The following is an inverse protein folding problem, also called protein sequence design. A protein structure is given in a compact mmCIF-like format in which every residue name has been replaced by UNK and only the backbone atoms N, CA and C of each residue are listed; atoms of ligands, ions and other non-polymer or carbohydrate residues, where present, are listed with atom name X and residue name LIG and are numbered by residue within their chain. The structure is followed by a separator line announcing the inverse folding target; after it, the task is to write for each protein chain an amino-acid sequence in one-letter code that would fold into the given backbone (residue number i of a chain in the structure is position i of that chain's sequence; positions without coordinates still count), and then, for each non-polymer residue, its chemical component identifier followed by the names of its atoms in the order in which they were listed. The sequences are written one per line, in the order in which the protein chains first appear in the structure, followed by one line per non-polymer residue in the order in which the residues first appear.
data_IF_315659978236
#
_entry.id   IF_315659978236
#
_cell.length_a   1.000
_cell.length_b   1.000
_cell.length_c   1.000
_cell.angle_alpha   90.00
_cell.angle_beta   90.00
_cell.angle_gamma   90.00
#
_symmetry.space_group_name_H-M   'P 1'
#
loop_
_entity.id
_entity.type
_entity.pdbx_description
1 polymer ?
#
# COMPACT_ATOMS: atom_id res chain seq x y z
N UNK A 1 6.89 -76.29 -14.29
CA UNK A 1 7.34 -75.95 -13.22
C UNK A 1 6.17 -74.34 -12.92
N UNK A 2 5.20 -74.15 -12.15
CA UNK A 2 5.04 -72.69 -11.47
C UNK A 2 4.89 -71.75 -12.53
N UNK A 3 3.44 -71.63 -13.10
CA UNK A 3 1.99 -70.91 -12.43
C UNK A 3 2.92 -69.39 -12.68
N UNK A 4 2.26 -67.61 -13.31
CA UNK A 4 0.69 -68.05 -13.73
C UNK A 4 0.88 -66.53 -14.09
N UNK A 5 0.04 -66.12 -15.95
CA UNK A 5 -1.18 -65.73 -16.21
C UNK A 5 -1.52 -64.86 -15.07
N UNK A 6 -1.89 -63.46 -15.01
CA UNK A 6 -2.99 -63.23 -16.14
C UNK A 6 -2.83 -61.60 -16.53
N UNK A 7 -2.48 -61.13 -17.91
CA UNK A 7 -3.48 -60.03 -18.55
C UNK A 7 -3.99 -58.90 -17.44
N UNK A 8 -3.49 -57.56 -18.64
CA UNK A 8 -4.28 -56.28 -19.00
C UNK A 8 -4.41 -55.98 -20.05
N UNK A 9 -5.19 -56.11 -20.89
CA UNK A 9 -5.28 -55.74 -22.14
C UNK A 9 -6.40 -54.50 -22.27
N UNK A 10 -5.92 -53.99 -23.29
CA UNK A 10 -6.61 -52.81 -23.58
C UNK A 10 -7.18 -51.80 -23.28
N UNK A 11 -7.13 -51.23 -23.11
CA UNK A 11 -8.18 -49.70 -23.32
C UNK A 11 -7.53 -48.46 -23.31
N UNK A 12 -8.21 -47.73 -23.85
CA UNK A 12 -7.65 -45.76 -24.74
C UNK A 12 -7.55 -45.12 -22.93
N UNK A 13 -6.10 -44.42 -23.18
CA UNK A 13 -5.99 -43.11 -22.51
C UNK A 13 -7.51 -42.72 -22.87
N UNK A 14 -8.05 -42.66 -22.08
CA UNK A 14 -9.41 -41.87 -21.71
C UNK A 14 -8.95 -40.14 -22.39
N UNK A 15 -9.41 -39.46 -23.04
CA UNK A 15 -9.20 -37.93 -23.08
C UNK A 15 -9.77 -37.52 -21.62
N UNK A 16 -9.30 -37.34 -21.00
CA UNK A 16 -9.64 -36.52 -19.87
C UNK A 16 -9.10 -34.79 -20.73
N UNK A 17 -10.62 -34.73 -21.27
CA UNK A 17 -10.85 -33.00 -21.17
C UNK A 17 -10.19 -32.11 -20.03
N UNK A 18 -9.78 -31.03 -20.30
CA UNK A 18 -9.13 -30.70 -19.52
C UNK A 18 -10.44 -29.28 -18.94
N UNK A 19 -11.31 -29.96 -18.48
CA UNK A 19 -12.52 -28.96 -17.76
C UNK A 19 -12.01 -28.80 -16.58
N UNK A 20 -12.04 -27.73 -16.02
CA UNK A 20 -11.83 -27.27 -14.86
C UNK A 20 -10.64 -26.61 -14.54
N UNK A 21 -9.73 -25.80 -15.32
CA UNK A 21 -8.66 -24.53 -14.67
C UNK A 21 -9.42 -23.77 -13.82
N UNK A 22 -10.02 -24.35 -13.18
CA UNK A 22 -10.03 -23.32 -11.55
C UNK A 22 -9.78 -22.06 -12.19
N UNK A 23 -9.83 -20.85 -12.54
CA UNK A 23 -8.87 -19.66 -12.91
C UNK A 23 -8.32 -19.22 -11.11
N UNK A 24 -7.76 -19.19 -10.25
CA UNK A 24 -7.29 -19.30 -9.49
C UNK A 24 -7.02 -17.46 -9.17
N UNK A 25 -7.47 -17.03 -8.67
CA UNK A 25 -7.45 -15.47 -8.46
C UNK A 25 -6.06 -14.76 -8.01
N UNK A 26 -5.63 -15.56 -7.16
CA UNK A 26 -3.63 -15.27 -7.28
C UNK A 26 -3.16 -15.66 -8.33
N UNK A 27 -3.48 -16.15 -8.79
CA UNK A 27 -2.50 -16.46 -10.15
C UNK A 27 -3.01 -15.17 -10.94
N UNK A 28 -4.33 -15.22 -11.39
CA UNK A 28 -4.28 -13.70 -12.18
C UNK A 28 -4.00 -12.43 -11.68
N UNK A 29 -4.31 -12.22 -10.41
CA UNK A 29 -3.62 -11.38 -9.83
C UNK A 29 -2.46 -10.87 -9.76
N UNK A 30 -1.58 -11.56 -10.10
CA UNK A 30 0.01 -12.08 -10.13
C UNK A 30 0.09 -11.36 -11.55
N UNK A 31 -0.66 -12.44 -12.69
CA UNK A 31 -0.03 -11.71 -14.27
C UNK A 31 -0.71 -10.51 -14.11
N UNK A 32 -1.95 -10.00 -13.69
CA UNK A 32 -2.26 -8.95 -13.98
C UNK A 32 -1.62 -7.29 -12.83
N UNK A 33 -0.68 -7.97 -11.85
CA UNK A 33 0.89 -6.81 -11.43
C UNK A 33 1.64 -7.03 -12.38
N UNK A 34 2.16 -8.32 -12.89
CA UNK A 34 3.72 -7.98 -13.78
C UNK A 34 3.42 -7.30 -14.83
N UNK A 35 2.06 -7.28 -15.08
CA UNK A 35 1.67 -6.49 -16.54
C UNK A 35 1.78 -5.30 -16.26
N UNK A 36 1.04 -4.62 -15.43
CA UNK A 36 0.96 -3.59 -14.83
C UNK A 36 2.67 -2.94 -14.43
N UNK A 37 3.34 -4.03 -13.91
CA UNK A 37 4.69 -3.45 -13.56
C UNK A 37 5.48 -3.30 -15.33
N UNK A 38 4.97 -4.36 -16.05
CA UNK A 38 5.98 -4.10 -17.50
C UNK A 38 5.11 -2.90 -18.19
N UNK A 39 4.13 -2.57 -17.95
CA UNK A 39 3.74 -1.39 -18.31
C UNK A 39 3.82 0.32 -17.71
N UNK A 40 4.72 0.16 -16.64
CA UNK A 40 5.47 1.26 -15.77
C UNK A 40 6.74 1.46 -15.89
N UNK A 41 7.20 0.20 -16.34
CA UNK A 41 8.34 0.04 -16.95
C UNK A 41 9.63 -0.01 -18.27
N UNK A 42 8.17 0.20 -19.15
CA UNK A 42 8.28 0.45 -20.50
C UNK A 42 7.50 1.64 -20.81
N UNK A 43 8.17 2.85 -21.74
CA UNK A 43 7.68 4.11 -22.26
C UNK A 43 8.53 3.71 -23.64
N UNK A 44 7.88 3.63 -24.82
CA UNK A 44 8.29 3.64 -26.18
C UNK A 44 7.51 2.67 -27.11
N UNK A 45 7.22 3.17 -28.23
CA UNK A 45 5.92 3.33 -29.05
C UNK A 45 6.38 1.45 -29.93
N UNK A 46 4.99 1.07 -29.77
CA UNK A 46 4.22 0.54 -30.72
C UNK A 46 3.54 -0.57 -30.51
N UNK A 47 2.05 -0.68 -30.77
CA UNK A 47 1.01 -1.50 -30.91
C UNK A 47 0.07 -2.32 -29.50
N UNK A 48 -0.92 -2.04 -29.25
CA UNK A 48 -1.55 -2.14 -27.90
C UNK A 48 -1.38 -3.49 -27.08
N UNK A 49 -0.65 -3.39 -26.30
CA UNK A 49 -1.30 -4.37 -24.81
C UNK A 49 -2.55 -4.58 -24.26
N UNK A 50 -3.14 -4.19 -24.01
CA UNK A 50 -4.72 -4.57 -23.82
C UNK A 50 -5.69 -5.34 -24.44
N UNK A 51 -4.98 -5.61 -25.96
CA UNK A 51 -5.88 -6.53 -26.61
C UNK A 51 -5.12 -8.07 -26.55
N UNK A 52 -4.01 -7.91 -26.29
CA UNK A 52 -3.26 -9.15 -25.26
C UNK A 52 -3.70 -9.48 -24.19
N UNK A 53 -4.53 -9.06 -23.30
CA UNK A 53 -4.52 -9.29 -21.78
C UNK A 53 -5.62 -9.53 -21.49
N UNK A 54 -6.56 -9.09 -22.28
CA UNK A 54 -8.22 -9.72 -22.20
C UNK A 54 -8.32 -10.93 -23.30
N UNK A 55 -7.70 -11.38 -24.18
CA UNK A 55 -7.16 -12.18 -24.67
C UNK A 55 -6.32 -13.69 -23.77
N UNK A 56 -5.86 -12.98 -22.61
CA UNK A 56 -5.09 -14.04 -22.18
C UNK A 56 -6.07 -14.44 -20.78
N UNK A 57 -6.91 -13.36 -20.02
CA UNK A 57 -7.85 -13.65 -18.83
C UNK A 57 -8.93 -14.36 -19.63
N UNK A 58 -9.65 -15.11 -20.50
CA UNK A 58 -10.27 -15.92 -21.11
C UNK A 58 -11.53 -15.50 -21.47
N UNK A 59 -11.47 -13.85 -21.88
CA UNK A 59 -12.84 -12.68 -22.41
C UNK A 59 -13.20 -12.64 -23.61
N UNK A 60 -12.52 -12.65 -24.41
CA UNK A 60 -12.00 -12.31 -25.91
C UNK A 60 -13.28 -12.87 -26.69
N UNK A 61 -14.49 -12.01 -26.48
CA UNK A 61 -15.83 -11.42 -27.09
C UNK A 61 -15.73 -9.84 -26.85
N UNK A 62 -14.96 -8.99 -27.38
CA UNK A 62 -14.87 -7.62 -28.14
C UNK A 62 -13.70 -7.18 -28.05
N UNK A 63 -13.29 -6.84 -29.44
CA UNK A 63 -12.31 -6.05 -29.96
C UNK A 63 -12.76 -4.84 -30.25
N UNK A 64 -12.20 -3.53 -29.92
CA UNK A 64 -11.58 -1.84 -30.14
C UNK A 64 -11.82 -1.14 -29.13
N UNK A 65 -10.48 -0.35 -29.47
CA UNK A 65 -9.93 1.19 -28.61
C UNK A 65 -9.80 1.02 -26.85
N UNK A 66 -8.42 0.58 -26.47
CA UNK A 66 -8.17 0.67 -25.17
C UNK A 66 -7.24 1.52 -24.90
N UNK A 67 -7.45 3.07 -24.65
CA UNK A 67 -6.61 3.61 -23.64
C UNK A 67 -7.06 3.00 -22.35
N UNK A 68 -5.81 2.64 -21.55
CA UNK A 68 -6.07 2.04 -19.91
C UNK A 68 -6.76 2.85 -19.22
N UNK A 69 -7.54 2.82 -18.60
CA UNK A 69 -8.33 3.41 -17.38
C UNK A 69 -7.16 3.96 -15.98
N UNK A 70 -6.77 4.54 -15.62
CA UNK A 70 -5.74 4.44 -14.63
C UNK A 70 -6.29 4.12 -13.38
N UNK A 71 -8.07 4.17 -13.05
CA UNK A 71 -8.33 3.93 -12.18
C UNK A 71 -8.43 2.48 -12.29
N UNK A 72 -8.57 1.49 -13.07
CA UNK A 72 -8.13 0.55 -12.66
C UNK A 72 -6.79 0.01 -13.02
N UNK A 73 -5.80 0.38 -13.17
CA UNK A 73 -4.48 0.37 -13.16
C UNK A 73 -3.95 0.74 -11.18
N UNK A 74 -4.63 1.54 -10.43
CA UNK A 74 -4.76 1.90 -9.17
C UNK A 74 -5.72 0.94 -8.74
N UNK A 75 -6.41 0.12 -8.63
CA UNK A 75 -7.31 -0.41 -8.55
C UNK A 75 -6.35 -2.13 -8.50
N UNK A 76 -5.87 -2.64 -9.41
CA UNK A 76 -4.68 -3.85 -9.39
C UNK A 76 -3.71 -3.25 -8.44
N UNK A 77 -3.20 -2.43 -8.41
CA UNK A 77 -2.13 -1.80 -7.57
C UNK A 77 -2.51 -1.95 -6.27
N UNK A 78 -3.55 -1.78 -6.26
CA UNK A 78 -4.43 -1.89 -4.44
C UNK A 78 -4.70 -3.07 -3.73
N UNK A 79 -4.75 -4.59 -4.59
CA UNK A 79 -4.84 -5.52 -4.38
C UNK A 79 -3.45 -5.89 -3.37
N UNK A 80 -2.28 -5.32 -3.91
CA UNK A 80 -1.50 -5.50 -2.84
C UNK A 80 -1.42 -4.62 -1.70
N UNK A 81 -1.20 -5.19 -0.55
CA UNK A 81 -1.52 -4.61 0.64
C UNK A 81 0.26 -4.67 1.66
N UNK A 82 0.89 -3.77 1.99
CA UNK A 82 2.28 -4.07 2.67
C UNK A 82 1.83 -4.90 3.88
N UNK A 83 2.68 -5.55 4.11
CA UNK A 83 2.88 -6.38 5.60
C UNK A 83 4.04 -6.51 6.33
N UNK A 84 4.39 -6.91 7.74
CA UNK A 84 5.27 -6.76 8.48
C UNK A 84 6.88 -8.10 7.16
N UNK A 85 7.92 -7.28 6.89
CA UNK A 85 8.42 -7.42 6.65
C UNK A 85 9.86 -8.87 7.25
N UNK A 86 10.25 -9.94 7.19
CA UNK A 86 10.83 -10.34 7.89
C UNK A 86 12.55 -9.68 8.04
N UNK A 87 13.71 -10.05 8.98
CA UNK A 87 14.63 -9.71 9.47
C UNK A 87 15.53 -9.80 7.67
N UNK A 88 15.30 -10.05 6.71
CA UNK A 88 15.81 -10.81 5.70
C UNK A 88 15.54 -9.98 4.61
N UNK A 89 14.42 -9.29 4.48
CA UNK A 89 13.08 -8.89 3.74
C UNK A 89 13.22 -6.97 3.70
N UNK A 90 13.26 -6.28 3.05
CA UNK A 90 13.15 -4.97 2.36
C UNK A 90 12.24 -4.83 2.17
N UNK A 91 11.02 -5.59 1.64
CA UNK A 91 9.90 -5.39 2.08
C UNK A 91 9.01 -6.67 1.84
N UNK A 92 7.47 -6.97 1.89
CA UNK A 92 6.52 -7.56 1.54
C UNK A 92 5.06 -6.93 1.73
N UNK A 93 4.72 -7.85 0.77
CA UNK A 93 3.20 -7.35 0.16
C UNK A 93 2.43 -8.76 0.40
N UNK A 94 1.36 -8.80 0.43
CA UNK A 94 -0.06 -9.43 0.01
C UNK A 94 -1.22 -8.80 -0.22
N UNK A 95 -1.64 -10.30 -1.33
CA UNK A 95 -3.00 -10.12 -1.70
C UNK A 95 -3.70 -11.30 -1.06
N UNK A 96 -5.14 -11.07 -0.31
CA UNK A 96 -6.42 -12.08 -0.18
C UNK A 96 -7.93 -11.91 -0.93
N UNK A 97 -7.79 -13.12 -1.82
CA UNK A 97 -8.67 -13.11 -2.56
C UNK A 97 -10.21 -13.96 -1.68
N UNK A 98 -11.28 -13.63 -2.65
CA UNK A 98 -12.63 -14.49 -1.92
C UNK A 98 -12.67 -15.69 -2.14
N UNK A 99 -11.81 -16.00 -3.27
CA UNK A 99 -11.48 -17.74 -2.70
C UNK A 99 -11.07 -18.21 -2.13
N UNK A 100 -10.60 -17.99 -1.42
CA UNK A 100 -9.32 -17.62 0.18
C UNK A 100 -7.79 -18.08 -1.01
N UNK A 101 -7.77 -18.26 -1.95
CA UNK A 101 -6.58 -17.99 -2.55
C UNK A 101 -5.80 -16.63 -1.78
N UNK A 102 -4.37 -16.62 -1.68
CA UNK A 102 -3.11 -15.54 -1.60
C UNK A 102 -2.19 -15.21 -2.54
N UNK A 103 -1.66 -14.12 -2.92
CA UNK A 103 -0.89 -14.18 -3.30
C UNK A 103 0.43 -13.16 -2.31
N UNK A 104 1.78 -13.62 -1.96
CA UNK A 104 2.35 -13.15 -1.18
C UNK A 104 3.47 -12.70 -1.80
N UNK A 105 4.57 -11.47 -2.17
CA UNK A 105 5.68 -10.96 -2.54
C UNK A 105 6.29 -10.57 -1.78
N UNK A 106 7.42 -11.31 -1.49
CA UNK A 106 8.66 -11.22 -0.44
C UNK A 106 9.83 -10.31 -1.03
N UNK A 107 10.58 -9.19 -1.15
CA UNK A 107 11.79 -9.14 -1.66
C UNK A 107 13.02 -8.80 -0.29
N UNK A 108 13.58 -9.75 -0.51
CA UNK A 108 15.01 -9.66 -0.37
C UNK A 108 15.69 -8.72 -0.20
N UNK A 109 16.75 -7.99 1.08
CA UNK A 109 17.46 -7.53 1.21
C UNK A 109 18.71 -6.78 -0.33
N UNK A 110 18.70 -8.08 -0.99
CA UNK A 110 19.99 -8.18 -2.29
C UNK A 110 18.48 -8.17 -3.12
N UNK A 111 17.12 -7.49 -3.02
CA UNK A 111 16.21 -7.26 -3.90
C UNK A 111 15.92 -8.19 -4.94
N UNK A 112 16.16 -9.69 -4.59
CA UNK A 112 15.82 -10.92 -5.09
C UNK A 112 14.08 -10.69 -4.57
N UNK A 113 13.49 -11.07 -5.16
CA UNK A 113 11.81 -11.43 -5.43
C UNK A 113 11.43 -12.86 -5.25
N UNK A 114 10.80 -13.38 -3.93
CA UNK A 114 10.15 -14.36 -3.83
C UNK A 114 8.69 -14.11 -4.14
N UNK A 115 7.83 -14.67 -4.12
CA UNK A 115 6.72 -15.13 -4.84
C UNK A 115 5.95 -16.55 -4.80
N UNK A 116 5.01 -16.50 -3.65
CA UNK A 116 4.30 -17.86 -3.05
C UNK A 116 2.66 -17.70 -3.52
N UNK A 117 2.48 -18.26 -3.83
CA UNK A 117 0.64 -18.25 -4.65
C UNK A 117 -0.18 -19.08 -3.47
N UNK A 118 -0.74 -19.44 -2.57
CA UNK A 118 -1.39 -20.13 -1.55
C UNK A 118 -2.26 -20.67 -2.61
N UNK A 119 -2.77 -21.54 -2.46
CA UNK A 119 -4.09 -21.79 -3.40
C UNK A 119 -5.33 -22.36 -2.38
N UNK A 120 -6.17 -21.77 -2.73
CA UNK A 120 -7.50 -22.50 -1.78
C UNK A 120 -7.61 -23.51 -0.48
N UNK A 121 -7.20 -24.66 -1.43
CA UNK A 121 -6.39 -26.17 -1.00
C UNK A 121 -5.43 -25.62 0.25
N UNK A 122 -4.77 -24.42 0.58
CA UNK A 122 -3.61 -24.51 0.96
C UNK A 122 -2.44 -24.91 0.50
N UNK A 123 -2.19 -25.22 -0.80
CA UNK A 123 -0.86 -25.52 -1.35
C UNK A 123 -0.05 -24.43 -1.68
N UNK A 124 1.04 -24.21 -1.60
CA UNK A 124 2.27 -23.26 -1.66
C UNK A 124 2.73 -23.57 -2.84
N UNK A 125 2.65 -22.54 -3.76
CA UNK A 125 3.00 -22.61 -4.94
C UNK A 125 4.23 -21.42 -5.20
N UNK A 126 5.70 -21.98 -5.35
CA UNK A 126 6.60 -20.92 -5.52
C UNK A 126 6.70 -20.23 -6.72
N UNK A 127 6.82 -19.52 -6.78
CA UNK A 127 6.90 -18.59 -8.70
C UNK A 127 8.62 -17.89 -8.64
N UNK A 128 8.97 -18.17 -9.80
CA UNK A 128 10.54 -17.64 -10.15
C UNK A 128 10.17 -16.87 -10.83
N UNK A 129 10.93 -15.38 -11.14
CA UNK A 129 10.59 -14.51 -12.14
C UNK A 129 12.01 -14.60 -12.75
N UNK A 130 12.36 -14.20 -13.96
CA UNK A 130 13.63 -13.76 -14.49
C UNK A 130 14.02 -12.22 -14.23
N UNK A 131 15.25 -11.67 -14.36
CA UNK A 131 15.98 -11.08 -13.40
C UNK A 131 15.16 -9.71 -13.96
N UNK A 132 15.29 -9.23 -15.10
CA UNK A 132 14.41 -8.15 -15.74
C UNK A 132 13.16 -7.95 -15.64
N UNK A 133 12.17 -9.23 -14.83
CA UNK A 133 10.69 -8.91 -15.06
C UNK A 133 11.15 -9.01 -13.08
N UNK A 134 11.62 -8.80 -12.85
CA UNK A 134 11.76 -8.70 -11.51
C UNK A 134 12.29 -7.41 -11.48
N UNK A 135 13.06 -6.52 -12.05
CA UNK A 135 13.70 -5.08 -11.55
C UNK A 135 12.35 -4.62 -12.07
N UNK A 136 11.41 -4.64 -13.07
CA UNK A 136 10.28 -3.87 -13.42
C UNK A 136 9.31 -3.92 -11.83
N UNK A 137 9.09 -5.24 -11.82
CA UNK A 137 8.30 -5.38 -10.91
C UNK A 137 8.59 -4.83 -9.65
N UNK A 138 9.75 -4.88 -9.28
CA UNK A 138 10.46 -4.25 -8.11
C UNK A 138 9.92 -2.67 -8.09
N UNK A 139 10.09 -1.98 -9.06
CA UNK A 139 9.71 -0.52 -9.19
C UNK A 139 7.74 -0.33 -8.37
N UNK A 140 7.52 -1.43 -8.87
CA UNK A 140 6.04 -1.09 -8.84
C UNK A 140 5.25 -1.88 -7.57
N UNK A 141 5.82 -1.90 -6.58
CA UNK A 141 5.44 -2.07 -5.35
C UNK A 141 5.94 -1.51 -4.66
N UNK A 142 5.17 -1.36 -3.41
CA UNK A 142 5.53 -0.74 -2.07
C UNK A 142 6.63 -0.95 -1.41
N UNK A 143 7.67 -1.28 -1.77
CA UNK A 143 8.98 -1.01 -0.99
C UNK A 143 9.91 -0.52 -0.98
N UNK A 144 10.80 0.15 0.50
CA UNK A 144 11.58 0.76 0.53
C UNK A 144 13.01 0.15 0.24
N UNK A 145 13.66 0.81 -0.54
CA UNK A 145 15.59 -0.04 -1.50
C UNK A 145 16.41 1.16 -0.78
N UNK A 146 17.30 0.18 -0.48
CA UNK A 146 18.71 1.31 -0.33
C UNK A 146 19.80 1.46 -1.41
N UNK A 147 18.93 3.30 -1.74
CA UNK A 147 19.69 3.40 -3.07
C UNK A 147 20.40 4.94 -2.82
N UNK A 148 21.35 4.96 -3.67
CA UNK A 148 22.09 6.21 -3.23
C UNK A 148 21.24 7.53 -4.06
N UNK A 149 20.32 7.44 -4.69
CA UNK A 149 20.02 8.65 -5.11
C UNK A 149 17.91 8.26 -4.63
N UNK A 150 16.86 9.51 -4.75
CA UNK A 150 15.80 9.18 -4.46
C UNK A 150 15.02 8.92 -5.96
N UNK A 151 14.54 7.78 -5.47
CA UNK A 151 13.79 7.09 -6.60
C UNK A 151 12.62 8.00 -7.56
N UNK A 152 13.36 7.69 -9.10
CA UNK A 152 12.22 8.76 -9.86
C UNK A 152 11.77 8.07 -10.69
N UNK A 153 10.05 7.94 -10.68
CA UNK A 153 8.86 7.15 -11.81
C UNK A 153 8.51 7.86 -12.27
N UNK A 154 8.16 7.34 -13.87
CA UNK A 154 7.57 8.03 -14.88
C UNK A 154 6.01 7.28 -15.35
N UNK A 155 5.78 6.73 -13.98
CA UNK A 155 4.37 6.27 -14.42
C UNK A 155 3.65 6.60 -13.92
N UNK A 156 3.55 8.30 -13.23
CA UNK A 156 1.74 8.66 -13.26
C UNK A 156 1.10 8.70 -14.21
N UNK A 157 -0.09 8.49 -13.83
CA UNK A 157 -1.44 8.79 -14.90
C UNK A 157 -1.16 10.47 -15.78
N UNK A 158 -1.07 10.55 -17.01
CA UNK A 158 -1.46 11.83 -17.23
C UNK A 158 -2.80 12.18 -17.40
N UNK A 159 -2.74 12.99 -16.17
CA UNK A 159 -3.82 13.95 -15.56
C UNK A 159 -2.80 14.85 -15.39
N UNK A 160 -4.16 16.47 -15.14
CA UNK A 160 -3.63 17.73 -15.32
C UNK A 160 -4.47 17.31 -13.26
N UNK A 161 -3.62 18.28 -12.29
CA UNK A 161 -3.92 18.46 -11.02
C UNK A 161 -5.04 19.72 -11.09
N UNK A 162 -6.15 20.13 -11.29
CA UNK A 162 -7.07 20.70 -11.26
C UNK A 162 -7.93 20.57 -9.83
N UNK A 163 -7.76 20.09 -8.92
CA UNK A 163 -8.40 19.89 -7.55
C UNK A 163 -7.76 18.62 -6.76
N UNK A 164 -8.58 18.95 -5.48
CA UNK A 164 -8.10 18.06 -4.46
C UNK A 164 -8.02 16.79 -4.42
N UNK A 165 -8.82 16.37 -5.32
CA UNK A 165 -9.38 15.00 -6.03
C UNK A 165 -8.12 14.14 -7.09
N UNK A 166 -7.95 15.02 -7.92
CA UNK A 166 -6.86 14.70 -8.62
C UNK A 166 -5.54 14.52 -8.01
N UNK A 167 -5.08 15.33 -7.20
CA UNK A 167 -3.73 15.27 -6.39
C UNK A 167 -3.78 13.83 -5.29
N UNK A 168 -5.35 13.89 -4.66
CA UNK A 168 -5.41 12.41 -3.90
C UNK A 168 -5.18 11.35 -4.78
N UNK A 169 -5.72 11.22 -6.11
CA UNK A 169 -6.09 10.06 -6.73
C UNK A 169 -3.96 9.65 -7.19
N UNK A 170 -3.32 10.50 -7.68
CA UNK A 170 -1.86 10.86 -8.22
C UNK A 170 -0.77 10.06 -6.96
N UNK A 171 -1.21 10.92 -5.77
CA UNK A 171 -0.47 10.45 -4.29
C UNK A 171 -1.06 9.01 -3.94
N UNK A 172 -2.00 8.81 -3.97
CA UNK A 172 -2.70 6.92 -3.89
C UNK A 172 -2.06 6.12 -4.63
N UNK A 173 -1.81 6.60 -6.27
CA UNK A 173 -0.52 5.62 -6.99
C UNK A 173 0.39 5.77 -6.73
N UNK A 174 0.78 7.48 -6.48
CA UNK A 174 2.54 6.98 -6.42
C UNK A 174 2.63 6.25 -4.85
N UNK A 175 1.84 5.89 -3.96
CA UNK A 175 2.09 5.03 -2.71
C UNK A 175 2.12 3.84 -2.87
N UNK A 176 2.14 3.79 -3.90
CA UNK A 176 2.17 1.57 -4.84
C UNK A 176 3.53 1.62 -5.22
N UNK A 177 3.89 2.92 -5.36
CA UNK A 177 5.79 2.47 -6.02
C UNK A 177 6.32 2.22 -5.28
N UNK A 178 7.74 1.77 -5.27
CA UNK A 178 8.92 1.68 -4.80
C UNK A 178 9.51 3.19 -4.17
N UNK A 179 10.37 2.95 -3.16
CA UNK A 179 10.63 4.42 -2.25
C UNK A 179 11.96 4.19 -2.06
N UNK A 180 13.14 5.04 -1.89
CA UNK A 180 14.31 4.92 -1.78
C UNK A 180 14.80 5.34 -0.50
N UNK A 181 15.18 4.63 1.00
CA UNK A 181 15.43 4.55 2.26
C UNK A 181 16.23 6.32 2.01
N UNK A 182 15.72 7.33 3.24
CA UNK A 182 16.40 8.33 3.18
C UNK A 182 17.18 8.06 4.96
N UNK A 183 18.71 9.00 4.50
CA UNK A 183 19.13 8.07 5.84
C UNK A 183 19.08 10.02 6.79
N UNK A 184 19.16 9.88 8.21
CA UNK A 184 18.89 11.09 8.96
C UNK A 184 19.88 11.06 9.77
N UNK A 185 20.20 11.97 10.70
CA UNK A 185 20.74 12.19 11.85
C UNK A 185 20.01 12.41 12.96
N UNK A 186 20.31 12.83 14.12
CA UNK A 186 20.01 12.31 15.09
C UNK A 186 19.16 14.58 15.39
N UNK A 187 19.61 15.42 14.86
CA UNK A 187 19.07 16.25 13.71
C UNK A 187 17.77 16.40 13.11
N UNK A 188 17.51 15.11 12.36
CA UNK A 188 16.94 15.64 11.85
C UNK A 188 15.76 14.48 11.72
N UNK A 189 15.80 13.69 12.86
CA UNK A 189 15.22 12.44 13.70
C UNK A 189 13.83 12.59 13.83
N UNK A 190 12.66 12.11 13.08
CA UNK A 190 11.53 12.82 13.47
C UNK A 190 11.04 12.55 15.30
N UNK A 191 11.85 11.27 16.01
CA UNK A 191 12.04 10.55 16.98
C UNK A 191 12.97 11.37 18.10
N UNK A 192 13.47 12.37 17.63
CA UNK A 192 14.94 12.94 18.18
C UNK A 192 14.69 14.67 18.83
N UNK A 193 14.76 14.95 19.62
CA UNK A 193 14.43 16.48 20.39
C UNK A 193 13.64 16.21 21.69
N UNK A 194 12.92 17.40 22.14
CA UNK A 194 12.58 17.15 23.32
C UNK A 194 11.48 17.11 23.73
N UNK A 195 10.68 16.84 22.59
CA UNK A 195 9.09 16.49 22.23
C UNK A 195 8.36 16.15 21.40
N UNK A 196 9.25 14.77 20.38
CA UNK A 196 8.79 13.49 19.76
C UNK A 196 7.36 13.08 19.95
N UNK A 197 6.45 12.84 18.43
CA UNK A 197 5.12 12.74 18.84
C UNK A 197 4.47 13.94 19.65
N UNK A 198 4.63 14.71 20.17
CA UNK A 198 3.61 15.70 21.16
C UNK A 198 2.64 16.33 20.25
N UNK A 199 2.34 16.01 18.93
CA UNK A 199 1.45 16.34 18.19
C UNK A 199 0.18 15.61 17.42
N UNK A 200 0.43 14.11 17.94
CA UNK A 200 -0.12 12.66 17.12
C UNK A 200 -1.58 13.17 17.61
N UNK A 201 -2.15 13.47 18.32
CA UNK A 201 -3.73 13.48 18.59
C UNK A 201 -4.41 14.29 17.75
N UNK A 202 -3.48 16.13 17.59
CA UNK A 202 -3.81 17.01 16.75
C UNK A 202 -3.70 16.56 15.41
N UNK A 203 -2.68 15.73 15.34
CA UNK A 203 -2.74 15.63 13.27
C UNK A 203 -3.57 14.21 13.46
N UNK A 204 -3.32 13.61 14.07
CA UNK A 204 -4.88 12.54 14.19
C UNK A 204 -6.12 13.20 13.70
N UNK A 205 -6.63 13.74 14.77
CA UNK A 205 -7.91 14.42 14.83
C UNK A 205 -8.15 15.26 13.89
N UNK A 206 -7.37 15.71 12.82
CA UNK A 206 -7.25 16.76 11.36
C UNK A 206 -7.40 15.90 10.44
N UNK A 207 -6.17 14.44 10.40
CA UNK A 207 -6.38 13.64 9.29
C UNK A 207 -7.50 12.36 8.82
N UNK A 208 -8.03 12.14 9.63
CA UNK A 208 -9.31 11.51 10.19
C UNK A 208 -10.28 11.77 9.53
N UNK A 209 -10.84 11.47 8.31
CA UNK A 209 -12.19 11.53 7.61
C UNK A 209 -11.61 12.46 6.00
N UNK A 210 -10.38 12.87 6.38
CA UNK A 210 -9.67 13.93 5.01
C UNK A 210 -8.32 12.56 4.61
N UNK A 211 -8.23 11.45 4.82
CA UNK A 211 -7.27 10.40 4.36
C UNK A 211 -7.77 9.35 3.75
N UNK A 212 -6.70 8.65 3.54
CA UNK A 212 -7.11 6.95 2.65
C UNK A 212 -6.52 5.99 3.59
N UNK A 213 -7.28 5.56 4.56
CA UNK A 213 -6.52 4.70 5.52
C UNK A 213 -7.46 3.10 5.53
N UNK A 214 -6.90 2.31 5.59
CA UNK A 214 -6.87 0.84 5.17
C UNK A 214 -6.33 -0.21 6.43
N UNK A 215 -7.42 -0.85 6.79
CA UNK A 215 -6.65 -1.94 8.23
C UNK A 215 -6.92 -2.76 7.43
N UNK A 216 -5.86 -3.83 7.46
CA UNK A 216 -5.80 -5.19 7.29
C UNK A 216 -6.89 -5.37 5.54
N UNK A 217 -6.93 -4.30 4.64
CA UNK A 217 -6.69 -4.14 3.59
C UNK A 217 -8.56 -3.63 3.23
N UNK A 218 -9.05 -3.46 4.32
CA UNK A 218 -10.53 -2.78 4.39
C UNK A 218 -10.20 -1.69 4.46
N UNK A 219 -10.89 -1.00 3.31
CA UNK A 219 -11.16 0.57 2.99
C UNK A 219 -11.68 1.11 4.30
N UNK A 220 -11.18 2.56 5.08
CA UNK A 220 -12.33 2.91 5.93
C UNK A 220 -13.09 4.31 4.78
N UNK A 221 -14.23 3.98 4.85
CA UNK A 221 -14.84 5.35 4.61
C UNK A 221 -14.35 6.53 4.81
N UNK A 222 -14.70 7.87 4.65
CA UNK A 222 -15.12 9.29 4.95
C UNK A 222 -15.88 9.09 6.59
N UNK A 223 -17.18 8.75 6.50
CA UNK A 223 -17.68 8.26 7.72
C UNK A 223 -17.09 7.66 8.38
N UNK A 224 -17.32 6.19 8.21
CA UNK A 224 -16.57 5.56 9.16
C UNK A 224 -14.84 6.27 10.00
N UNK A 225 -13.69 6.73 9.05
CA UNK A 225 -13.13 7.52 9.54
C UNK A 225 -13.41 8.01 11.01
N UNK A 226 -14.44 9.44 10.26
CA UNK A 226 -14.78 10.55 11.61
C UNK A 226 -15.79 9.69 12.80
N UNK A 227 -16.50 8.30 12.70
CA UNK A 227 -16.57 7.96 14.13
C UNK A 227 -15.70 6.97 14.64
N UNK A 228 -14.84 6.65 13.74
CA UNK A 228 -13.05 6.06 14.34
C UNK A 228 -12.70 7.03 15.07
N UNK A 229 -12.49 8.79 14.64
CA UNK A 229 -11.96 9.76 15.60
C UNK A 229 -13.03 10.27 16.77
N UNK A 230 -14.20 9.96 16.81
CA UNK A 230 -14.90 9.96 17.81
C UNK A 230 -14.79 8.86 19.19
N UNK A 231 -14.62 7.72 18.59
CA UNK A 231 -14.83 6.77 19.23
C UNK A 231 -13.00 6.20 20.11
N UNK A 232 -12.53 7.39 19.61
CA UNK A 232 -10.89 6.69 20.18
C UNK A 232 -11.21 8.16 20.91
N UNK A 233 -11.96 9.04 21.23
CA UNK A 233 -12.42 10.23 22.00
C UNK A 233 -11.40 11.41 21.40
N UNK A 234 -11.30 11.93 20.34
CA UNK A 234 -10.06 13.11 19.76
C UNK A 234 -12.01 14.04 19.33
N UNK A 235 -11.89 14.81 19.92
CA UNK A 235 -12.98 15.76 19.85
C UNK A 235 -12.83 17.03 19.28
N UNK A 236 -11.35 17.42 19.71
CA UNK A 236 -11.11 18.86 19.03
C UNK A 236 -9.16 18.41 18.83
N UNK A 237 -8.58 19.60 18.47
CA UNK A 237 -7.05 19.20 19.15
C UNK A 237 -6.52 19.58 20.07
N UNK A 238 -7.19 19.63 21.01
CA UNK A 238 -6.73 19.58 22.50
C UNK A 238 -6.60 18.46 23.32
N UNK A 239 -7.27 17.42 22.43
CA UNK A 239 -8.03 16.62 22.91
C UNK A 239 -7.40 15.41 22.86
N UNK A 240 -7.44 14.18 23.67
CA UNK A 240 -6.54 13.19 23.66
C UNK A 240 -7.12 11.76 24.22
N UNK A 241 -6.73 10.49 24.02
CA UNK A 241 -7.87 9.59 23.90
C UNK A 241 -8.11 9.42 25.81
N UNK A 242 -9.44 8.78 25.87
CA UNK A 242 -9.35 8.46 27.58
C UNK A 242 -8.39 6.87 27.94
N UNK A 243 -7.92 7.04 29.09
CA UNK A 243 -7.94 5.84 29.50
C UNK A 243 -8.48 4.65 29.42
N UNK A 244 -9.69 4.65 29.21
CA UNK A 244 -10.21 3.16 28.89
C UNK A 244 -9.77 2.88 27.47
N UNK A 245 -10.08 3.73 26.41
CA UNK A 245 -9.46 3.40 25.28
C UNK A 245 -8.13 2.98 25.17
N UNK A 246 -7.24 4.10 25.65
CA UNK A 246 -5.74 3.59 26.10
C UNK A 246 -5.53 1.91 26.34
N UNK A 247 -6.06 1.85 27.68
CA UNK A 247 -6.02 0.39 28.07
C UNK A 247 -6.86 -0.51 27.52
N UNK A 248 -7.96 -0.35 26.66
CA UNK A 248 -9.06 -1.53 26.27
C UNK A 248 -9.14 -1.53 24.79
N UNK A 249 -8.84 -0.28 24.22
CA UNK A 249 -9.01 0.04 22.48
C UNK A 249 -10.50 0.34 22.41
N UNK A 250 -10.98 0.13 21.41
CA UNK A 250 -12.35 0.69 21.20
C UNK A 250 -13.42 -0.69 21.58
N UNK A 251 -14.78 -0.20 22.20
CA UNK A 251 -15.20 -1.59 22.81
C UNK A 251 -16.13 -2.25 21.67
N UNK A 252 -16.10 -3.33 21.63
CA UNK A 252 -16.69 -4.02 20.87
C UNK A 252 -17.95 -3.60 19.75
N UNK A 253 -19.37 -2.90 20.41
CA UNK A 253 -20.59 -2.54 19.94
C UNK A 253 -19.74 -1.28 18.95
N UNK A 254 -18.79 -0.79 19.22
CA UNK A 254 -18.63 0.42 18.69
C UNK A 254 -17.68 -0.12 17.43
N UNK A 255 -16.98 -0.70 17.89
CA UNK A 255 -16.57 -1.33 16.26
C UNK A 255 -16.97 -1.88 15.66
N UNK A 256 -18.39 -2.80 16.04
CA UNK A 256 -19.30 -3.25 14.97
C UNK A 256 -19.83 -2.55 14.20
N UNK A 257 -20.70 -1.27 15.13
CA UNK A 257 -20.86 -0.26 14.60
C UNK A 257 -20.38 0.11 13.17
N UNK A 258 -18.78 0.49 13.13
CA UNK A 258 -18.09 1.10 12.23
C UNK A 258 -18.47 0.16 11.08
N UNK A 259 -17.70 -1.16 11.37
CA UNK A 259 -17.98 -1.96 10.50
C UNK A 259 -18.87 -2.44 9.71
N UNK A 260 -19.58 -2.40 10.28
CA UNK A 260 -21.21 -2.90 9.30
C UNK A 260 -21.57 -2.10 8.53
N UNK A 261 -21.13 -0.92 8.01
CA UNK A 261 -21.44 -0.17 6.70
C UNK A 261 -20.09 -0.47 6.01
N UNK A 262 -19.69 -1.24 6.08
CA UNK A 262 -18.20 -1.20 5.42
C UNK A 262 -19.05 -2.89 4.10
N UNK A 263 -18.15 -2.52 2.80
CA UNK A 263 -18.59 -3.22 2.37
C UNK A 263 -17.65 -4.76 1.78
N UNK A 264 -17.21 -5.10 3.12
CA UNK A 264 -15.92 -5.85 3.62
C UNK A 264 -16.96 -7.48 3.47
N UNK A 265 -16.71 -8.61 3.08
CA UNK A 265 -17.24 -9.65 3.22
C UNK A 265 -17.40 -10.15 5.05
N UNK A 266 -18.07 -11.12 5.72
CA UNK A 266 -18.09 -11.16 7.21
C UNK A 266 -16.76 -11.38 7.84
N UNK A 267 -15.63 -12.22 7.19
CA UNK A 267 -15.06 -12.93 7.72
C UNK A 267 -14.01 -11.11 7.53
N UNK A 268 -14.01 -10.94 6.75
CA UNK A 268 -12.87 -9.44 6.99
C UNK A 268 -13.09 -8.45 7.91
N UNK A 269 -14.90 -8.44 7.95
CA UNK A 269 -15.52 -7.52 9.33
C UNK A 269 -14.95 -8.31 10.81
N UNK A 270 -15.26 -9.32 10.68
CA UNK A 270 -14.73 -9.82 12.01
C UNK A 270 -13.36 -9.47 12.21
N UNK A 271 -13.07 -9.51 11.39
CA UNK A 271 -11.09 -9.58 11.58
C UNK A 271 -10.78 -8.05 11.64
N UNK A 272 -11.61 -7.14 10.87
CA UNK A 272 -11.16 -5.74 11.43
C UNK A 272 -12.23 -5.33 12.78
N UNK A 273 -13.04 -6.14 13.36
CA UNK A 273 -13.62 -5.97 13.89
C UNK A 273 -12.36 -6.33 15.63
N UNK A 274 -12.04 -7.23 15.74
CA UNK A 274 -10.93 -7.92 16.00
C UNK A 274 -9.93 -6.92 16.49
N UNK A 275 -9.28 -6.38 15.24
CA UNK A 275 -8.09 -5.81 15.55
C UNK A 275 -8.58 -4.10 16.16
N UNK A 276 -9.64 -3.38 15.91
CA UNK A 276 -10.24 -2.37 16.15
C UNK A 276 -10.41 -2.15 17.66
N UNK A 277 -10.79 -3.37 18.08
CA UNK A 277 -10.68 -3.93 19.52
C UNK A 277 -9.13 -3.88 20.66
N UNK A 278 -8.10 -3.71 20.06
CA UNK A 278 -6.77 -4.03 20.26
C UNK A 278 -6.56 -2.18 20.93
N UNK A 279 -6.10 -2.17 22.11
CA UNK A 279 -5.18 -0.68 22.34
C UNK A 279 -4.26 -0.15 21.20
N UNK A 280 -3.66 -1.57 20.85
CA UNK A 280 -2.33 -1.57 19.53
C UNK A 280 -3.05 -0.83 18.55
N UNK A 281 -4.11 -1.02 18.02
CA UNK A 281 -4.80 -0.32 17.24
C UNK A 281 -5.33 1.35 17.65
N UNK A 282 -5.12 2.09 18.43
CA UNK A 282 -5.24 3.39 18.96
C UNK A 282 -3.70 3.64 18.52
N UNK A 283 -2.99 2.97 19.24
CA UNK A 283 -1.39 3.52 19.07
C UNK A 283 -0.75 3.23 17.67
N UNK A 284 -1.40 2.59 16.77
CA UNK A 284 -0.83 2.40 15.41
C UNK A 284 -1.79 3.71 14.67
N UNK A 285 -2.94 3.71 14.88
CA UNK A 285 -3.65 4.64 13.85
C UNK A 285 -3.03 6.05 14.37
N UNK A 286 -3.33 6.58 15.80
CA UNK A 286 -2.76 8.08 16.14
C UNK A 286 -1.44 8.16 15.78
N UNK A 287 -0.81 7.11 15.88
CA UNK A 287 0.69 7.24 15.56
C UNK A 287 1.25 7.33 13.78
N UNK A 288 0.94 6.78 13.26
CA UNK A 288 0.33 7.17 11.70
C UNK A 288 0.73 8.70 11.21
N UNK A 289 -0.12 9.72 11.99
CA UNK A 289 -0.75 10.97 11.77
C UNK A 289 0.50 11.61 11.33
N UNK A 290 1.70 11.34 12.56
CA UNK A 290 2.52 12.08 13.09
C UNK A 290 3.34 13.20 11.90
N UNK A 291 2.90 14.34 11.71
CA UNK A 291 3.18 15.44 10.77
C UNK A 291 5.14 15.07 10.22
N UNK A 292 6.00 15.10 11.62
CA UNK A 292 7.04 15.55 11.39
C UNK A 292 7.98 14.31 10.60
N UNK A 293 6.87 13.11 10.54
CA UNK A 293 8.06 11.62 9.85
C UNK A 293 8.23 12.05 8.63
N UNK A 294 7.51 13.29 7.98
CA UNK A 294 8.00 13.96 6.76
C UNK A 294 9.47 14.33 6.28
N UNK A 295 9.99 14.76 7.86
CA UNK A 295 10.87 15.75 7.73
C UNK A 295 12.38 15.66 7.29
N UNK A 296 12.84 14.13 7.20
CA UNK A 296 13.94 13.47 6.51
C UNK A 296 13.72 13.53 5.07
N UNK A 297 12.93 13.59 4.10
CA UNK A 297 12.91 13.11 3.20
C UNK A 297 11.94 15.14 3.06
N UNK A 298 11.17 15.66 3.28
CA UNK A 298 10.96 17.39 3.15
C UNK A 298 12.10 18.16 2.97
N UNK A 299 12.94 17.90 3.91
CA UNK A 299 14.05 18.72 4.23
C UNK A 299 15.28 18.98 2.61
N UNK A 300 15.61 17.49 2.02
CA UNK A 300 15.64 17.47 0.68
C UNK A 300 14.97 18.12 -0.62
N UNK A 301 13.68 18.30 -0.12
CA UNK A 301 12.93 18.41 -1.28
C UNK A 301 12.12 19.88 -1.23
N UNK A 302 12.35 20.30 0.31
CA UNK A 302 11.15 21.70 0.51
C UNK A 302 11.44 22.63 -0.54
N UNK A 303 12.36 23.39 -0.98
CA UNK A 303 12.37 23.93 -2.27
C UNK A 303 11.27 24.17 -3.32
N UNK A 304 11.20 22.81 -3.85
CA UNK A 304 11.36 22.37 -5.10
C UNK A 304 9.41 22.00 -4.80
N UNK A 305 9.34 21.81 -3.66
CA UNK A 305 7.69 21.77 -2.87
C UNK A 305 7.14 23.07 -3.13
N UNK A 306 7.87 23.97 -2.76
CA UNK A 306 7.54 25.41 -2.29
C UNK A 306 7.09 26.19 -3.59
N UNK A 307 7.93 25.76 -4.95
CA UNK A 307 7.74 26.58 -6.30
C UNK A 307 6.35 25.59 -6.71
N UNK A 308 6.18 24.23 -6.46
CA UNK A 308 4.99 23.42 -7.18
C UNK A 308 3.78 24.61 -6.00
N UNK A 309 3.58 24.90 -5.40
CA UNK A 309 2.86 25.27 -4.24
C UNK A 309 2.33 26.76 -5.10
N UNK A 310 3.25 27.49 -5.26
CA UNK A 310 3.50 28.90 -6.16
C UNK A 310 2.56 28.83 -7.49
N UNK A 311 3.29 27.48 -8.22
CA UNK A 311 2.71 27.13 -9.57
C UNK A 311 1.21 27.42 -9.08
N UNK A 312 1.10 26.56 -8.46
CA UNK A 312 -0.84 26.10 -7.98
C UNK A 312 -1.64 27.71 -8.03
N UNK A 313 -0.85 28.53 -6.99
CA UNK A 313 -1.52 29.64 -6.42
C UNK A 313 -1.15 30.64 -7.90
N UNK A 314 -0.52 30.58 -8.48
CA UNK A 314 -0.29 31.52 -9.62
C UNK A 314 -2.02 30.80 -10.47
N UNK A 315 -2.36 29.71 -10.71
CA UNK A 315 -3.41 29.07 -11.11
C UNK A 315 -4.45 29.62 -10.75
N UNK A 316 -4.53 29.78 -9.59
CA UNK A 316 -5.48 30.25 -8.41
C UNK A 316 -6.65 28.71 -8.02
N UNK A 317 -5.33 27.58 -8.06
CA UNK A 317 -5.86 26.74 -7.29
C UNK A 317 -5.86 26.31 -6.05
N UNK A 318 -6.71 25.93 -5.20
CA UNK A 318 -6.70 25.47 -3.81
C UNK A 318 -6.34 24.80 -3.28
N UNK A 319 -5.40 23.58 -3.58
CA UNK A 319 -5.01 21.84 -3.54
C UNK A 319 -4.54 22.33 -1.95
N UNK A 320 -4.59 20.55 -1.18
CA UNK A 320 -4.35 20.37 0.05
C UNK A 320 -2.84 20.20 0.02
N UNK A 321 -2.18 20.60 1.03
CA UNK A 321 -0.70 20.66 1.45
C UNK A 321 0.05 19.65 1.22
N UNK A 322 -0.81 18.35 1.82
CA UNK A 322 -0.54 16.67 1.69
C UNK A 322 -1.81 15.82 1.52
N UNK A 323 -1.68 14.86 1.03
CA UNK A 323 -2.36 13.81 1.24
C UNK A 323 -1.40 12.63 2.35
N UNK A 324 -2.68 12.28 3.02
CA UNK A 324 -2.12 11.04 3.93
C UNK A 324 -2.73 9.42 3.21
N UNK A 325 -1.93 8.66 3.23
CA UNK A 325 -2.39 7.10 2.52
C UNK A 325 -1.95 5.93 3.59
N UNK A 326 -2.95 5.63 4.65
CA UNK A 326 -2.17 5.09 5.43
C UNK A 326 -2.57 3.43 5.58
N UNK A 327 -2.24 2.34 5.11
CA UNK A 327 -2.22 1.00 5.71
C UNK A 327 -1.56 0.94 6.71
N UNK A 328 -2.85 -0.17 7.59
CA UNK A 328 -2.31 -1.16 9.17
C UNK A 328 -2.77 -2.41 8.74
N UNK A 329 -1.67 -3.15 8.76
CA UNK A 329 -1.83 -4.81 8.92
C UNK A 329 -1.17 -5.25 9.85
N UNK A 330 -2.05 -6.68 10.54
CA UNK A 330 -1.88 -7.35 11.03
C UNK A 330 -0.73 -8.11 11.22
N UNK A 331 0.27 -8.35 12.08
CA UNK A 331 1.65 -9.04 11.80
C UNK A 331 1.11 -10.53 12.68
N UNK A 332 2.19 -11.20 12.41
CA UNK A 332 1.96 -12.82 12.47
C UNK A 332 2.05 -13.13 14.49
N UNK A 333 2.51 -11.94 15.15
CA UNK A 333 3.23 -12.16 16.52
C UNK A 333 2.28 -11.30 17.26
N UNK A 334 0.96 -11.13 16.29
CA UNK A 334 -0.47 -10.55 16.81
C UNK A 334 -0.32 -8.18 17.45
N UNK A 335 0.68 -8.22 16.99
CA UNK A 335 1.14 -6.57 16.47
C UNK A 335 0.35 -5.99 15.31
N UNK A 336 0.74 -4.74 15.26
CA UNK A 336 0.45 -4.07 13.96
C UNK A 336 1.53 -3.53 13.01
N UNK A 337 1.53 -3.54 11.65
CA UNK A 337 2.45 -2.86 10.67
C UNK A 337 1.95 -1.71 10.42
N UNK A 338 2.17 -0.81 10.39
CA UNK A 338 1.87 0.75 10.06
C UNK A 338 2.58 1.21 9.01
N UNK A 339 2.02 1.53 7.73
CA UNK A 339 2.59 1.55 6.31
C UNK A 339 2.27 3.07 6.17
N UNK A 340 2.71 4.33 6.11
CA UNK A 340 1.99 5.16 5.91
C UNK A 340 2.48 6.08 4.99
N UNK A 341 1.96 6.82 4.05
CA UNK A 341 2.96 7.86 3.00
C UNK A 341 1.82 9.08 3.22
N UNK A 342 2.86 10.00 3.15
CA UNK A 342 2.35 11.17 2.68
C UNK A 342 2.99 11.58 1.30
N UNK A 343 1.68 12.37 0.39
CA UNK A 343 1.87 12.62 -1.22
C UNK A 343 1.72 14.31 -0.76
N UNK A 344 2.60 14.62 -1.61
CA UNK A 344 2.63 16.41 -1.80
C UNK A 344 3.17 16.49 -3.19
N UNK A 345 2.55 17.62 -4.22
CA UNK A 345 2.92 18.10 -5.04
C UNK A 345 4.57 18.70 -5.37
N UNK A 346 5.21 18.32 -6.16
CA UNK A 346 6.67 18.79 -6.49
C UNK A 346 6.99 19.28 -7.92
N UNK A 347 7.87 20.02 -7.95
CA UNK A 347 8.35 20.58 -9.15
C UNK A 347 9.18 19.42 -9.78
N UNK A 348 9.32 19.22 -10.84
CA UNK A 348 10.74 18.39 -11.68
C UNK A 348 12.02 19.38 -11.12
N UNK A 349 12.89 18.67 -11.50
CA UNK A 349 14.26 19.11 -11.50
C UNK A 349 14.76 20.51 -13.11
N UNK A 350 15.47 21.47 -12.45
CA UNK A 350 15.46 22.39 -13.57
C UNK A 350 15.34 21.85 -15.34
N UNK A 351 15.93 21.04 -15.11
CA UNK A 351 16.31 20.75 -16.42
C UNK A 351 14.85 19.76 -17.59
N UNK A 352 13.60 20.21 -16.53
CA UNK A 352 12.40 19.99 -17.37
C UNK A 352 11.19 21.19 -16.67
N UNK A 353 10.90 22.06 -17.41
CA UNK A 353 10.48 23.11 -17.37
C UNK A 353 8.99 22.55 -17.38
N UNK A 354 8.35 23.44 -16.18
CA UNK A 354 6.81 23.02 -15.09
C UNK A 354 6.07 22.04 -15.16
N UNK A 355 7.17 21.20 -15.21
CA UNK A 355 6.11 19.67 -14.88
C UNK A 355 6.52 19.63 -13.93
N UNK A 356 5.47 19.48 -13.05
CA UNK A 356 4.41 18.89 -11.50
C UNK A 356 4.19 17.25 -11.30
N UNK A 357 4.73 16.97 -10.29
CA UNK A 357 4.46 15.43 -9.96
C UNK A 357 4.19 15.53 -8.52
N UNK A 358 4.96 14.58 -8.13
CA UNK A 358 3.94 13.75 -6.75
C UNK A 358 5.60 13.48 -6.39
N UNK A 359 5.75 14.03 -5.09
CA UNK A 359 7.03 13.43 -4.02
C UNK A 359 5.51 12.67 -2.73
N UNK A 360 6.39 11.31 -3.06
CA UNK A 360 5.99 10.53 -1.78
C UNK A 360 7.05 10.85 -0.47
N UNK A 361 6.38 10.46 0.72
CA UNK A 361 7.16 10.45 1.59
C UNK A 361 6.45 9.19 2.58
N UNK A 362 7.39 7.71 2.92
CA UNK A 362 6.53 7.21 3.52
C UNK A 362 7.67 6.66 4.51
N UNK A 363 6.55 6.27 5.33
CA UNK A 363 7.29 6.34 6.81
C UNK A 363 6.48 4.29 6.82
N UNK A 364 7.16 3.45 7.31
CA UNK A 364 7.04 2.13 7.85
C UNK A 364 8.12 1.97 9.40
N UNK A 365 6.79 1.40 10.35
CA UNK A 365 7.46 1.01 11.49
C UNK A 365 6.38 -0.31 12.21
N UNK A 366 6.76 -1.48 13.30
CA UNK A 366 5.86 -1.81 13.72
C UNK A 366 5.44 -1.80 15.27
N UNK A 367 4.13 -1.57 15.85
CA UNK A 367 3.52 -1.49 16.94
C UNK A 367 3.56 -3.24 17.71
N UNK A 368 4.52 -3.05 18.60
CA UNK A 368 4.56 -4.46 19.01
C UNK A 368 3.46 -4.43 20.05
N UNK A 369 2.96 -5.53 20.07
CA UNK A 369 1.88 -6.66 20.69
C UNK A 369 2.29 -5.95 22.31
N UNK A 370 1.02 -5.21 23.03
CA UNK A 370 1.10 -4.82 24.36
C UNK A 370 1.23 -3.24 24.39
N UNK A 371 1.86 -2.72 23.27
CA UNK A 371 1.32 -0.96 23.57
C UNK A 371 0.99 -0.35 23.07
N UNK A 372 0.69 0.85 24.33
CA UNK A 372 -0.48 1.61 24.54
C UNK A 372 -0.25 2.88 23.85
N UNK A 373 -1.17 3.52 23.37
CA UNK A 373 -1.44 4.61 22.98
C UNK A 373 -0.95 5.64 24.02
N UNK A 374 0.33 6.07 24.43
CA UNK A 374 0.77 6.77 25.71
C UNK A 374 2.16 7.24 24.20
N UNK A 375 2.46 8.71 24.54
CA UNK A 375 3.73 9.50 23.89
C UNK A 375 5.04 9.13 24.27
N UNK A 376 5.15 9.10 25.77
CA UNK A 376 6.24 8.01 26.00
C UNK A 376 6.71 6.78 25.72
N UNK A 377 5.20 6.01 25.43
CA UNK A 377 5.93 4.58 25.17
C UNK A 377 6.11 4.39 23.51
N UNK A 378 4.95 5.39 23.08
CA UNK A 378 5.09 5.03 21.34
C UNK A 378 6.79 5.40 20.90
N UNK A 379 7.21 6.92 21.55
CA UNK A 379 8.71 7.36 21.14
C UNK A 379 9.83 5.75 21.71
N UNK A 380 9.48 5.04 22.88
CA UNK A 380 10.25 4.41 22.63
C UNK A 380 10.83 3.09 21.99
N UNK A 381 8.58 2.80 21.44
CA UNK A 381 8.77 1.11 20.77
C UNK A 381 8.86 1.49 19.57
N UNK A 382 8.46 2.83 18.53
CA UNK A 382 8.45 3.37 17.25
C UNK A 382 9.55 3.12 16.63
N UNK A 383 10.19 2.10 15.82
CA UNK A 383 11.34 2.29 14.89
C UNK A 383 11.31 2.38 13.54
N UNK A 384 11.02 3.39 13.11
CA UNK A 384 10.63 3.74 11.93
C UNK A 384 11.90 3.78 10.44
N UNK A 385 11.20 3.24 9.15
CA UNK A 385 11.76 3.06 8.03
C UNK A 385 11.49 4.74 7.31
N UNK A 386 12.28 6.01 7.31
CA UNK A 386 11.94 6.70 5.93
C UNK A 386 12.21 6.48 4.89
N UNK A 387 11.20 6.60 3.96
CA UNK A 387 12.01 6.58 2.52
C UNK A 387 11.06 7.64 1.64
N UNK A 388 11.56 7.88 0.52
CA UNK A 388 10.85 8.77 -0.70
C UNK A 388 11.03 8.57 -2.19
N UNK A 389 9.87 8.73 -2.91
CA UNK A 389 10.05 8.78 -4.22
C UNK A 389 9.85 10.22 -4.86
N UNK A 390 10.07 10.67 -6.25
CA UNK A 390 9.46 11.60 -6.79
C UNK A 390 8.52 11.15 -8.02
N UNK A 391 7.21 11.06 -8.12
CA UNK A 391 6.48 10.10 -9.31
C UNK A 391 5.95 11.56 -10.27
N UNK A 392 6.58 11.35 -11.78
CA UNK A 392 5.88 12.75 -12.89
C UNK A 392 5.03 11.91 -14.01
N UNK A 393 4.01 12.68 -14.19
CA UNK A 393 3.09 12.12 -15.65
C UNK A 393 4.44 11.74 -16.87
N UNK A 394 4.31 10.57 -17.35
CA UNK A 394 4.29 9.97 -18.60
C UNK A 394 4.98 10.64 -19.89
N UNK A 395 4.77 12.20 -19.88
CA UNK A 395 4.86 12.50 -21.19
C UNK A 395 6.44 13.23 -21.26
#
# INVERSE_FOLDING_TARGET
MINGISQLNSAQPNTVQPNTEQQNSALLALKSVLEVSYYLGNNWLDQSWTGRILNYLGLGQCYSEYKIDDQRLLDILNILRPILPKCNEAGKTQASFADDSKLVISVKKSELIEITIITPERRDISVSLERSKQDCLLKSLPVALHMPYIQKHHSLPEMEINGPDDMRFLCNFAAKLSTAIVPYSEKTNPLSGMSPLNSIYADTFRGLGNSDVSINGVKLSREAQQLLCHFIGLKDTGSSPPLSIINRGISYDKAVEMVVKSNAGEEQKERLTAVLCQPEFVAAICSSFYQSFTVPAFLLMHERISLARQHFAEKLLNLPNAHFSINISSSSEGGLYVFNNVGTCIMASEDRDNVVGVLTMRTSYEIPLGTKCEIPELVRVIKPTYSASEAYSRR
#
